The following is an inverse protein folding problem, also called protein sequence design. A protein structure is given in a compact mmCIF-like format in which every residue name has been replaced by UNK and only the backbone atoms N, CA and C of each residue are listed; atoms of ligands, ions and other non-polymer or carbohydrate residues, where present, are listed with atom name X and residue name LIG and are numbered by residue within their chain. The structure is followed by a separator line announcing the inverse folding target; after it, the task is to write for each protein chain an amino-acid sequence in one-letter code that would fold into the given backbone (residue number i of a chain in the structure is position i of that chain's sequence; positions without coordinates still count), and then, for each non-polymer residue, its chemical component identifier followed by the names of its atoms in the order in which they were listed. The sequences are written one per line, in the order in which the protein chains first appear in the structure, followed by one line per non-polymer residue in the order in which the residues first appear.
data_IF_207865694699
#
_entry.id   IF_207865694699
#
_cell.length_a   1.000
_cell.length_b   1.000
_cell.length_c   1.000
_cell.angle_alpha   90.00
_cell.angle_beta   90.00
_cell.angle_gamma   90.00
#
_symmetry.space_group_name_H-M   'P 1'
#
loop_
_entity.id
_entity.type
_entity.pdbx_description
1 polymer ?
#
# COMPACT_ATOMS: atom_id res chain seq x y z
N UNK A 1 -13.96 22.99 3.00
CA UNK A 1 -12.42 23.27 2.18
C UNK A 1 -12.93 23.51 1.06
N UNK A 2 -12.92 24.56 0.18
CA UNK A 2 -13.53 24.97 -1.11
C UNK A 2 -12.22 23.86 -1.80
N UNK A 3 -12.03 23.26 -2.93
CA UNK A 3 -11.74 22.12 -4.03
C UNK A 3 -11.63 23.19 -5.16
N UNK A 4 -10.28 23.14 -6.02
CA UNK A 4 -10.33 23.20 -7.53
C UNK A 4 -9.58 22.19 -7.86
N UNK A 5 -10.23 21.46 -8.97
CA UNK A 5 -9.45 20.05 -9.43
C UNK A 5 -10.81 18.81 -9.19
N UNK A 6 -9.99 17.56 -9.12
CA UNK A 6 -11.34 16.57 -8.46
C UNK A 6 -12.06 16.33 -7.37
N UNK A 7 -12.57 15.73 -7.57
CA UNK A 7 -13.25 15.43 -6.62
C UNK A 7 -13.23 13.82 -6.00
N UNK A 8 -13.81 13.44 -4.58
CA UNK A 8 -13.85 11.89 -4.35
C UNK A 8 -15.10 10.97 -4.91
N UNK A 9 -15.18 10.25 -5.32
CA UNK A 9 -16.55 10.00 -5.47
C UNK A 9 -17.16 9.49 -4.54
N UNK A 10 -18.64 9.07 -4.70
CA UNK A 10 -19.93 8.93 -3.81
C UNK A 10 -19.94 7.30 -3.43
N UNK A 11 -20.74 7.42 -2.70
CA UNK A 11 -21.11 6.24 -1.87
C UNK A 11 -21.62 5.28 -3.46
N UNK A 12 -22.65 5.54 -4.38
CA UNK A 12 -23.20 4.59 -5.01
C UNK A 12 -22.41 5.02 -6.43
N UNK A 13 -20.98 5.40 -7.06
CA UNK A 13 -20.23 5.61 -7.90
C UNK A 13 -19.31 4.06 -7.51
N UNK A 14 -18.87 4.29 -5.90
CA UNK A 14 -18.06 3.05 -5.86
C UNK A 14 -18.46 1.55 -5.76
N UNK A 15 -19.76 1.50 -5.10
CA UNK A 15 -20.60 0.27 -5.64
C UNK A 15 -21.00 0.12 -6.52
N UNK A 16 -20.66 0.68 -8.15
CA UNK A 16 -20.91 0.67 -9.17
C UNK A 16 -19.78 0.53 -9.84
N UNK A 17 -18.80 0.80 -9.60
CA UNK A 17 -17.35 0.48 -10.29
C UNK A 17 -16.74 -0.63 -10.72
N UNK A 18 -16.70 -1.95 -9.77
CA UNK A 18 -16.69 -3.35 -9.82
C UNK A 18 -15.64 -3.23 -9.20
N UNK A 19 -15.47 -2.64 -8.01
CA UNK A 19 -14.58 -3.54 -7.10
C UNK A 19 -15.24 -4.40 -6.18
N UNK A 20 -13.92 -5.60 -5.59
CA UNK A 20 -14.79 -6.91 -4.77
C UNK A 20 -15.35 -6.93 -3.27
N UNK A 21 -15.16 -5.54 -3.18
CA UNK A 21 -15.83 -5.21 -1.51
C UNK A 21 -15.08 -3.91 -1.63
N UNK A 22 -16.23 -2.86 -0.74
CA UNK A 22 -16.47 -1.81 -0.49
C UNK A 22 -17.02 -1.42 0.54
N UNK A 23 -16.04 -0.74 1.55
CA UNK A 23 -17.06 -0.36 2.88
C UNK A 23 -17.92 0.61 2.77
N UNK A 24 -18.15 1.01 4.42
CA UNK A 24 -18.57 2.64 4.36
C UNK A 24 -17.61 3.54 4.44
N UNK A 25 -18.22 4.88 3.90
CA UNK A 25 -17.71 5.86 3.99
C UNK A 25 -16.17 5.87 3.17
N UNK A 26 -15.86 5.11 1.95
CA UNK A 26 -14.34 4.87 1.36
C UNK A 26 -14.55 6.13 0.61
N UNK A 27 -13.72 6.84 0.23
CA UNK A 27 -13.25 8.20 -0.27
C UNK A 27 -12.08 7.49 -1.04
N UNK A 28 -12.23 7.55 -2.98
CA UNK A 28 -10.69 7.60 -3.81
C UNK A 28 -11.98 9.07 -4.50
N UNK A 29 -10.46 9.37 -5.09
CA UNK A 29 -10.06 10.27 -5.29
C UNK A 29 -10.42 10.31 -7.27
N UNK A 30 -11.12 11.16 -7.86
CA UNK A 30 -11.36 10.55 -9.39
C UNK A 30 -10.66 11.09 -9.69
N UNK A 31 -9.42 11.85 -9.75
CA UNK A 31 -7.95 11.19 -10.56
C UNK A 31 -6.59 10.65 -9.77
N UNK A 32 -7.10 8.90 -9.00
CA UNK A 32 -6.55 8.36 -8.97
C UNK A 32 -6.66 6.97 -10.31
N UNK A 33 -5.93 6.27 -10.51
CA UNK A 33 -5.38 5.12 -11.63
C UNK A 33 -5.94 3.80 -10.80
N UNK A 34 -6.99 3.24 -11.11
CA UNK A 34 -6.91 1.98 -10.49
C UNK A 34 -7.67 0.76 -11.50
N UNK A 35 -6.77 -0.25 -11.71
CA UNK A 35 -6.50 -1.11 -12.44
C UNK A 35 -6.90 -2.87 -11.80
N UNK A 36 -7.88 -3.19 -12.05
CA UNK A 36 -7.96 -4.89 -11.36
C UNK A 36 -9.35 -4.70 -10.15
N UNK A 37 -9.93 -3.60 -10.61
CA UNK A 37 -11.28 -3.60 -9.09
C UNK A 37 -11.63 -4.35 -8.56
N UNK A 38 -11.66 -5.62 -9.49
CA UNK A 38 -12.34 -6.95 -8.82
C UNK A 38 -11.86 -7.73 -8.21
N UNK A 39 -10.54 -7.40 -7.94
CA UNK A 39 -9.40 -7.68 -7.17
C UNK A 39 -9.33 -7.39 -6.06
N UNK A 40 -9.75 -5.83 -5.73
CA UNK A 40 -9.88 -5.20 -4.59
C UNK A 40 -10.64 -5.03 -3.85
N UNK A 41 -10.27 -5.32 -2.33
CA UNK A 41 -11.64 -5.04 -1.13
C UNK A 41 -10.83 -3.76 -0.51
N UNK A 42 -11.60 -3.02 -0.25
CA UNK A 42 -11.73 -1.75 0.53
C UNK A 42 -12.64 -1.78 2.01
N UNK A 43 -11.41 -1.71 3.25
CA UNK A 43 -12.98 -1.62 5.08
C UNK A 43 -13.31 0.08 4.95
N UNK A 44 -13.87 -0.09 5.92
CA UNK A 44 -14.75 1.21 6.16
C UNK A 44 -13.77 2.52 6.63
N UNK A 45 -14.07 3.86 6.54
CA UNK A 45 -13.51 4.95 6.57
C UNK A 45 -12.31 5.29 5.58
N UNK A 46 -11.92 4.20 4.69
CA UNK A 46 -10.50 4.38 3.79
C UNK A 46 -10.49 5.29 2.91
N UNK A 47 -9.31 5.64 2.78
CA UNK A 47 -9.19 6.96 1.99
C UNK A 47 -8.22 6.50 0.88
N UNK A 48 -8.23 6.53 -0.52
CA UNK A 48 -7.57 6.78 -1.52
C UNK A 48 -7.22 8.28 -2.36
N UNK A 49 -6.22 9.13 -2.51
CA UNK A 49 -6.04 10.19 -2.53
C UNK A 49 -5.93 10.13 -4.19
N UNK A 50 -5.44 11.33 -4.81
CA UNK A 50 -4.99 11.71 -6.21
C UNK A 50 -3.84 11.48 -6.62
N UNK A 51 -3.95 11.15 -7.94
CA UNK A 51 -2.40 10.85 -8.95
C UNK A 51 -1.97 9.15 -8.01
N UNK A 52 -2.74 8.79 -6.71
CA UNK A 52 -1.96 7.20 -6.67
C UNK A 52 -2.72 6.49 -7.65
N UNK A 53 -1.64 5.37 -8.42
CA UNK A 53 -1.45 4.49 -9.39
C UNK A 53 -1.54 2.65 -8.38
N UNK A 54 -2.56 2.48 -8.51
CA UNK A 54 -2.82 0.69 -7.87
C UNK A 54 -3.26 -0.41 -9.22
N UNK A 55 -2.18 -1.33 -9.32
CA UNK A 55 -2.14 -2.42 -10.23
C UNK A 55 -2.75 -3.31 -9.65
N UNK A 56 -3.85 -4.04 -9.41
CA UNK A 56 -3.97 -4.99 -8.94
C UNK A 56 -4.71 -5.98 -10.03
N UNK A 57 -3.65 -7.06 -10.22
CA UNK A 57 -3.72 -7.90 -10.88
C UNK A 57 -3.71 -9.27 -10.72
N UNK A 58 -3.75 -9.50 -9.12
CA UNK A 58 -3.42 -10.20 -8.08
C UNK A 58 -4.60 -9.45 -7.10
N UNK A 59 -4.87 -10.19 -5.72
CA UNK A 59 -5.77 -9.66 -4.53
C UNK A 59 -4.99 -8.33 -4.39
N UNK A 60 -6.29 -7.60 -3.59
CA UNK A 60 -5.23 -6.24 -3.13
C UNK A 60 -6.71 -6.05 -1.86
N UNK A 61 -6.23 -6.40 -0.59
CA UNK A 61 -6.90 -6.01 0.65
C UNK A 61 -6.55 -4.73 1.45
N UNK A 62 -7.23 -3.66 1.63
CA UNK A 62 -7.34 -2.85 2.17
C UNK A 62 -8.03 -2.37 3.41
N UNK A 63 -7.60 -2.64 4.47
CA UNK A 63 -8.62 -2.27 5.65
C UNK A 63 -9.04 -1.36 5.90
N UNK A 64 -9.81 -1.06 7.27
CA UNK A 64 -10.86 0.52 7.80
C UNK A 64 -9.66 1.28 7.89
N UNK A 65 -10.03 2.74 8.19
CA UNK A 65 -9.18 3.82 8.24
C UNK A 65 -7.63 3.74 7.65
N UNK A 66 -7.79 3.34 6.83
CA UNK A 66 -6.64 2.97 5.72
C UNK A 66 -6.40 4.85 5.08
N UNK A 67 -5.14 5.26 5.04
CA UNK A 67 -4.59 6.49 3.87
C UNK A 67 -3.92 5.96 3.18
N UNK A 68 -4.28 5.82 1.68
CA UNK A 68 -3.51 5.82 0.42
C UNK A 68 -2.87 7.27 0.36
N UNK A 69 -1.97 8.26 0.24
CA UNK A 69 -1.91 9.50 0.03
C UNK A 69 -1.45 9.33 -1.37
N UNK A 70 -1.34 10.69 -1.90
CA UNK A 70 -1.02 11.04 -3.42
C UNK A 70 0.31 10.36 -3.79
N UNK A 71 0.37 10.26 -5.10
CA UNK A 71 1.44 9.75 -5.63
C UNK A 71 2.23 8.11 -5.90
N UNK A 72 1.14 7.52 -4.59
CA UNK A 72 1.52 6.36 -4.31
C UNK A 72 1.46 5.38 -5.19
N UNK A 73 2.10 4.21 -5.61
CA UNK A 73 1.99 2.87 -6.03
C UNK A 73 1.64 1.89 -5.51
N UNK A 74 0.95 0.83 -5.81
CA UNK A 74 0.49 -0.39 -5.30
C UNK A 74 0.62 -1.34 -6.51
N UNK A 75 1.29 -2.28 -6.80
CA UNK A 75 1.35 -3.32 -7.80
C UNK A 75 1.00 -4.70 -6.63
N UNK A 76 0.04 -4.99 -6.44
CA UNK A 76 -0.70 -6.35 -6.28
C UNK A 76 -0.80 -7.58 -7.39
N UNK A 77 0.55 -7.68 -8.10
CA UNK A 77 0.35 -9.24 -8.64
C UNK A 77 0.35 -10.40 -8.02
N UNK A 78 1.44 -10.75 -6.71
CA UNK A 78 1.06 -11.68 -6.25
C UNK A 78 0.66 -11.21 -4.53
N UNK A 79 -0.17 -10.12 -4.10
CA UNK A 79 -1.03 -9.90 -3.20
C UNK A 79 -0.21 -8.63 -2.31
N UNK A 80 -1.11 -7.90 -1.94
CA UNK A 80 -1.12 -7.20 -0.94
C UNK A 80 -2.13 -6.86 0.07
N UNK A 81 -1.60 -6.68 1.47
CA UNK A 81 -2.21 -6.50 2.17
C UNK A 81 -1.93 -5.31 3.54
N UNK A 82 -2.80 -4.73 3.50
CA UNK A 82 -2.88 -3.53 4.13
C UNK A 82 -3.81 -2.73 5.55
N UNK A 83 -3.38 -3.54 6.30
CA UNK A 83 -4.53 -3.18 7.57
C UNK A 83 -4.77 -2.34 8.29
N UNK A 84 -5.66 -2.33 8.86
CA UNK A 84 -6.55 -1.36 9.78
C UNK A 84 -5.61 -0.34 10.33
N UNK A 85 -6.00 1.01 10.15
CA UNK A 85 -5.21 2.23 11.06
C UNK A 85 -3.87 2.73 10.43
N UNK A 86 -3.48 2.27 9.07
CA UNK A 86 -2.36 2.21 8.44
C UNK A 86 -2.17 3.24 7.44
N UNK A 87 -0.94 4.17 7.45
CA UNK A 87 -1.12 5.18 6.48
C UNK A 87 0.27 5.26 5.52
N UNK A 88 -0.03 5.18 4.21
CA UNK A 88 0.68 5.45 3.18
C UNK A 88 0.96 6.78 3.02
N UNK A 89 2.20 7.02 3.22
CA UNK A 89 2.61 9.04 3.07
C UNK A 89 2.85 9.20 1.26
N UNK A 90 2.78 9.97 0.80
CA UNK A 90 2.87 10.62 -0.30
C UNK A 90 4.26 9.90 -1.33
N UNK A 91 3.65 9.64 -2.35
CA UNK A 91 4.48 8.52 -3.46
C UNK A 91 5.56 7.51 -2.38
N UNK A 92 4.78 6.82 -1.62
CA UNK A 92 5.33 5.54 -1.35
C UNK A 92 4.83 4.83 -2.47
N UNK A 93 6.03 3.76 -2.65
CA UNK A 93 5.70 2.53 -3.36
C UNK A 93 5.66 1.31 -3.12
N UNK A 94 4.15 0.63 -3.37
CA UNK A 94 4.42 -1.02 -2.96
C UNK A 94 4.50 -2.18 -4.06
N UNK A 95 5.64 -3.08 -3.88
CA UNK A 95 6.07 -3.87 -5.40
C UNK A 95 5.46 -5.29 -4.60
N UNK A 96 4.55 -6.07 -5.10
CA UNK A 96 4.88 -7.59 -4.76
C UNK A 96 5.34 -8.75 -6.17
N UNK A 97 5.97 -7.67 -6.62
CA UNK A 97 6.52 -8.79 -7.90
C UNK A 97 7.76 -7.53 -7.86
N UNK A 98 9.20 -8.04 -8.67
CA UNK A 98 10.14 -7.33 -9.47
C UNK A 98 10.60 -8.52 -10.12
N UNK A 99 11.49 -7.29 -11.10
CA UNK A 99 12.08 -8.13 -12.04
C UNK A 99 13.67 -8.66 -11.59
N UNK A 100 14.18 -9.60 -12.37
CA UNK A 100 15.50 -10.22 -12.10
C UNK A 100 16.35 -9.09 -12.46
N UNK A 101 17.30 -8.82 -11.49
CA UNK A 101 18.12 -7.86 -11.54
C UNK A 101 19.81 -8.39 -11.61
N UNK A 102 19.78 -9.96 -11.05
CA UNK A 102 20.72 -10.95 -11.49
C UNK A 102 21.70 -11.08 -12.88
N UNK A 103 20.40 -11.13 -13.74
CA UNK A 103 20.56 -11.19 -15.43
C UNK A 103 21.15 -12.82 -15.39
N UNK A 104 20.45 -13.47 -14.37
CA UNK A 104 19.69 -14.85 -15.14
C UNK A 104 18.36 -15.45 -16.02
N UNK A 105 18.01 -13.94 -15.37
CA UNK A 105 16.26 -14.48 -16.53
C UNK A 105 16.06 -12.68 -16.99
N UNK A 106 14.86 -12.83 -18.44
CA UNK A 106 14.90 -11.60 -19.39
C UNK A 106 13.77 -10.91 -18.52
N UNK A 107 13.97 -9.44 -18.43
CA UNK A 107 13.19 -8.16 -17.60
C UNK A 107 12.12 -8.11 -18.68
N UNK A 108 10.75 -7.44 -18.26
CA UNK A 108 9.69 -6.68 -18.48
C UNK A 108 8.76 -7.67 -19.05
N UNK A 109 7.45 -6.66 -19.81
CA UNK A 109 6.66 -7.73 -19.96
C UNK A 109 6.40 -8.11 -21.62
N UNK A 110 6.90 -7.97 -22.08
CA UNK A 110 7.11 -7.90 -23.67
C UNK A 110 8.16 -9.10 -24.12
N UNK A 111 8.27 -9.68 -23.06
CA UNK A 111 9.19 -11.13 -23.49
C UNK A 111 8.22 -12.26 -22.88
N UNK A 112 8.29 -13.53 -23.52
CA UNK A 112 7.28 -14.47 -22.97
C UNK A 112 7.55 -15.03 -21.70
N UNK A 113 6.70 -15.04 -20.94
CA UNK A 113 6.46 -15.48 -19.19
C UNK A 113 7.25 -16.25 -19.01
N UNK A 114 7.83 -17.67 -19.85
CA UNK A 114 9.03 -18.62 -19.68
C UNK A 114 10.22 -18.29 -19.62
N UNK A 115 10.63 -16.79 -20.10
CA UNK A 115 12.02 -16.06 -19.66
C UNK A 115 12.04 -14.78 -18.83
N UNK A 116 10.98 -14.91 -17.72
CA UNK A 116 10.74 -14.49 -16.84
C UNK A 116 11.33 -14.62 -15.73
N UNK A 117 11.94 -13.39 -14.77
CA UNK A 117 12.09 -14.27 -13.50
C UNK A 117 12.15 -13.01 -12.10
N UNK A 118 13.04 -12.89 -11.40
CA UNK A 118 12.46 -12.30 -9.72
C UNK A 118 12.06 -12.24 -8.75
N UNK A 119 11.94 -11.19 -7.97
CA UNK A 119 11.03 -11.82 -7.05
C UNK A 119 9.62 -11.64 -6.70
N UNK A 120 9.06 -12.33 -6.34
CA UNK A 120 7.72 -12.19 -5.63
C UNK A 120 7.47 -12.62 -4.66
N UNK A 121 6.19 -12.18 -3.96
CA UNK A 121 5.45 -12.56 -2.98
C UNK A 121 4.61 -11.47 -2.48
N UNK A 122 3.66 -12.38 -1.38
CA UNK A 122 2.83 -11.29 -0.53
C UNK A 122 3.31 -10.31 0.32
N UNK A 123 3.15 -9.08 -0.27
CA UNK A 123 3.40 -7.86 1.04
C UNK A 123 2.63 -7.89 2.10
N UNK A 124 2.87 -7.96 3.36
CA UNK A 124 1.68 -7.48 4.51
C UNK A 124 2.38 -6.30 5.35
N UNK A 125 1.25 -5.30 5.49
CA UNK A 125 0.82 -3.98 5.78
C UNK A 125 -0.13 -4.00 7.32
N UNK A 126 0.46 -4.54 8.22
CA UNK A 126 0.19 -4.44 9.66
C UNK A 126 -0.43 -3.64 10.09
N UNK A 127 -1.39 -3.49 11.52
CA UNK A 127 -2.07 -2.62 11.71
C UNK A 127 -1.34 -1.43 12.50
N UNK A 128 -1.71 -0.11 12.53
CA UNK A 128 -1.34 1.02 12.79
C UNK A 128 0.19 1.22 12.37
N UNK A 129 0.53 0.71 10.91
CA UNK A 129 1.87 1.34 10.36
C UNK A 129 1.70 2.44 10.03
N UNK A 130 3.14 3.31 9.82
CA UNK A 130 2.82 4.73 9.37
C UNK A 130 4.17 4.65 8.40
N UNK A 131 4.22 4.16 6.91
CA UNK A 131 4.98 4.19 5.70
C UNK A 131 5.52 6.15 5.39
N UNK A 132 6.83 6.35 5.67
CA UNK A 132 7.01 7.80 5.28
C UNK A 132 7.03 7.87 3.69
N UNK A 133 7.14 9.08 3.23
CA UNK A 133 7.18 9.37 1.97
C UNK A 133 7.83 9.16 1.16
N UNK A 134 7.81 8.13 0.15
CA UNK A 134 8.56 8.44 -1.14
C UNK A 134 9.27 7.14 -0.29
N UNK A 135 8.71 6.14 0.40
CA UNK A 135 9.54 4.64 0.80
C UNK A 135 9.20 3.71 -0.14
N UNK A 136 10.37 3.00 -0.83
CA UNK A 136 9.75 1.99 -1.40
C UNK A 136 9.82 0.63 -0.63
N UNK A 137 8.86 -0.27 -0.67
CA UNK A 137 8.78 -1.66 -0.07
C UNK A 137 8.61 -2.39 -1.14
N UNK A 138 9.75 -3.98 -1.17
CA UNK A 138 9.93 -4.95 -1.65
C UNK A 138 9.20 -6.02 -1.94
N UNK A 139 8.79 -7.01 -2.72
CA UNK A 139 8.22 -8.25 -2.63
C UNK A 139 8.98 -8.92 -1.33
N UNK A 140 7.70 -9.50 -0.91
CA UNK A 140 7.63 -10.52 0.34
C UNK A 140 8.25 -10.00 1.58
N UNK A 141 7.52 -9.30 1.87
CA UNK A 141 8.18 -8.11 2.95
C UNK A 141 6.63 -8.18 3.71
N UNK A 142 6.83 -8.49 5.37
CA UNK A 142 5.82 -8.29 6.40
C UNK A 142 6.89 -7.20 7.05
N UNK A 143 5.54 -5.81 7.09
CA UNK A 143 5.60 -4.96 7.97
C UNK A 143 5.06 -5.28 9.66
N UNK A 144 5.08 -5.20 10.59
CA UNK A 144 4.42 -6.00 11.48
C UNK A 144 3.83 -4.79 12.26
N UNK A 145 2.72 -5.16 13.07
CA UNK A 145 1.99 -4.30 13.81
C UNK A 145 2.46 -2.95 14.52
N UNK A 146 2.30 -1.71 13.63
CA UNK A 146 3.04 -0.70 14.98
C UNK A 146 4.23 -0.11 14.34
N UNK A 147 4.65 -0.20 13.18
CA UNK A 147 6.23 0.13 12.79
C UNK A 147 5.78 1.30 12.18
N UNK A 148 6.89 2.16 12.91
CA UNK A 148 7.21 3.44 11.36
C UNK A 148 8.23 3.30 10.76
N UNK A 149 8.10 4.31 9.39
CA UNK A 149 9.21 3.89 8.35
C UNK A 149 9.18 5.28 8.08
N UNK A 150 10.73 5.88 8.40
CA UNK A 150 11.03 7.14 7.93
C UNK A 150 10.64 7.51 6.47
N UNK A 151 10.64 8.54 5.89
CA UNK A 151 10.51 9.14 4.55
C UNK A 151 11.54 8.56 3.82
N UNK A 152 11.86 8.31 2.66
CA UNK A 152 12.63 7.82 1.15
C UNK A 152 13.24 6.56 1.92
N UNK A 153 13.16 5.99 2.12
CA UNK A 153 13.70 4.17 3.18
C UNK A 153 13.25 3.19 1.67
N UNK A 154 13.99 2.10 2.40
CA UNK A 154 13.81 1.05 1.72
C UNK A 154 13.78 -0.12 2.26
N UNK A 155 12.99 -0.81 2.20
CA UNK A 155 12.03 -2.10 2.89
C UNK A 155 12.42 -3.31 1.69
N UNK A 156 13.19 -4.00 2.49
CA UNK A 156 13.56 -5.73 1.85
C UNK A 156 13.33 -6.27 2.27
N UNK A 157 13.13 -6.46 4.03
CA UNK A 157 12.95 -7.52 4.49
C UNK A 157 12.15 -6.95 5.75
N UNK A 158 11.48 -8.14 6.26
CA UNK A 158 10.33 -7.64 7.58
C UNK A 158 11.14 -6.95 8.65
N UNK A 159 10.21 -5.79 8.98
CA UNK A 159 10.25 -5.11 9.89
C UNK A 159 9.36 -5.49 11.50
N UNK A 160 9.88 -5.08 12.73
CA UNK A 160 9.57 -5.70 13.64
C UNK A 160 8.54 -5.02 14.73
N UNK A 161 7.43 -5.39 15.08
CA UNK A 161 7.00 -5.19 15.65
C UNK A 161 7.10 -3.70 16.57
N UNK A 162 6.43 -2.67 16.74
CA UNK A 162 6.44 -1.22 17.75
C UNK A 162 7.86 -0.96 17.26
N UNK A 163 8.41 -0.63 16.12
CA UNK A 163 10.00 -0.70 16.01
C UNK A 163 9.72 0.83 15.18
N UNK A 164 10.64 1.64 15.32
CA UNK A 164 11.18 2.62 14.36
C UNK A 164 11.98 2.14 12.81
N UNK A 165 12.35 2.18 12.12
CA UNK A 165 12.87 2.26 10.74
C UNK A 165 13.12 3.40 10.28
N UNK A 166 14.40 3.84 8.89
CA UNK A 166 15.08 4.65 8.10
C UNK A 166 16.10 3.95 7.52
N UNK A 167 15.99 4.32 6.43
CA UNK A 167 17.42 4.59 5.52
C UNK A 167 17.42 3.36 4.06
N UNK A 168 18.11 3.59 3.68
CA UNK A 168 18.40 2.42 2.24
C UNK A 168 19.71 1.17 2.79
N UNK A 169 19.43 0.56 3.26
CA UNK A 169 18.02 -0.09 3.53
C UNK A 169 17.69 0.11 4.78
N UNK A 170 16.42 0.25 5.13
CA UNK A 170 15.83 0.84 6.42
C UNK A 170 16.13 -0.06 7.32
N UNK A 171 17.00 0.47 8.51
CA UNK A 171 17.43 -0.25 9.52
C UNK A 171 16.69 0.33 11.05
N UNK A 172 16.75 -0.63 11.69
CA UNK A 172 16.24 0.24 13.02
C UNK A 172 16.67 1.42 13.73
N UNK A 173 15.95 2.55 14.08
CA UNK A 173 16.45 3.28 14.92
C UNK A 173 16.00 3.79 16.14
N UNK A 174 14.79 2.63 16.83
CA UNK A 174 14.43 3.26 17.62
C UNK A 174 13.42 2.29 18.10
N UNK A 175 12.39 2.49 19.57
CA UNK A 175 11.05 2.08 19.61
C UNK A 175 10.18 2.84 19.43
N UNK A 176 8.92 2.22 18.66
CA UNK A 176 7.72 3.18 19.09
C UNK A 176 6.44 3.14 20.29
N UNK A 177 6.11 4.26 20.80
CA UNK A 177 5.36 4.31 21.63
C UNK A 177 4.04 3.56 21.21
N UNK A 178 3.05 3.19 22.09
CA UNK A 178 1.90 2.61 22.18
C UNK A 178 0.80 3.29 22.09
N UNK A 179 0.85 4.74 22.64
CA UNK A 179 -0.35 5.19 22.81
C UNK A 179 -1.34 5.74 22.34
N UNK A 180 -1.32 5.58 20.73
CA UNK A 180 -2.25 5.76 20.11
C UNK A 180 -2.91 4.36 20.34
N UNK A 181 -2.79 3.52 20.81
CA UNK A 181 -3.94 2.38 20.82
C UNK A 181 -5.40 2.26 21.91
N UNK A 182 -5.16 3.44 22.66
CA UNK A 182 -6.13 3.98 23.91
C UNK A 182 -6.68 5.15 22.86
N UNK A 183 -6.21 5.85 21.66
CA UNK A 183 -6.89 6.77 20.76
C UNK A 183 -7.67 6.32 19.90
N UNK A 184 -7.38 4.91 19.49
CA UNK A 184 -8.29 3.82 18.09
C UNK A 184 -9.10 3.60 18.75
N UNK A 185 -9.35 3.07 20.29
CA UNK A 185 -10.58 2.48 21.23
C UNK A 185 -11.76 3.37 21.07
N UNK A 186 -11.75 4.58 21.05
CA UNK A 186 -12.45 5.46 20.95
C UNK A 186 -12.96 5.79 19.49
N UNK A 187 -12.80 4.91 18.36
CA UNK A 187 -13.29 5.21 16.95
C UNK A 187 -13.88 3.99 16.72
#
# INVERSE_FOLDING_TARGET
MKQLGGRYLDQPELLNAGFAKVGKNVKVHTHANIYGLENIEIGDNTRIDDFALIVATGALKIGRNVSVHSHSFIGSKFGVEINNFSTLAPGVKIFSSSDDYTGEFMTGPTVSPEKLGGDSGLVVIDEHVIIGAGTIILPNVTIKQGVSVGALSLVKSDLESWTMYAGIPAMKIGNRKRDLLQLAEEL
#
